data_IF_199823087176
#
_entry.id   IF_199823087176
#
_cell.length_a   1.000
_cell.length_b   1.000
_cell.length_c   1.000
_cell.angle_alpha   90.00
_cell.angle_beta   90.00
_cell.angle_gamma   90.00
#
_symmetry.space_group_name_H-M   'P 1'
#
loop_
_entity.id
_entity.type
_entity.pdbx_description
1 polymer ?
#
# COMPACT_ATOMS: atom_id res chain seq x y z
N UNK A 1 23.21 20.61 0.69
CA UNK A 1 22.15 20.17 1.09
C UNK A 1 22.71 18.89 0.03
N UNK A 2 22.10 17.78 0.69
CA UNK A 2 23.02 16.41 0.41
C UNK A 2 21.47 15.55 -0.73
N UNK A 3 21.63 15.42 -1.68
CA UNK A 3 20.41 14.77 -2.61
C UNK A 3 20.46 13.12 -2.22
N UNK A 4 20.16 12.48 -2.57
CA UNK A 4 19.96 10.78 -2.67
C UNK A 4 19.60 10.44 -0.98
N UNK A 5 18.97 10.51 -0.18
CA UNK A 5 18.71 10.69 1.17
C UNK A 5 17.54 9.33 0.84
N UNK A 6 17.88 7.98 1.97
CA UNK A 6 16.31 6.98 2.26
C UNK A 6 15.67 7.70 2.56
N UNK A 7 14.42 7.40 2.41
CA UNK A 7 13.06 7.94 2.73
C UNK A 7 13.00 7.14 4.37
N UNK A 8 12.02 8.62 5.19
CA UNK A 8 11.92 7.70 6.49
C UNK A 8 10.44 7.65 6.90
N UNK A 9 9.17 7.55 4.96
CA UNK A 9 7.95 6.25 4.83
C UNK A 9 8.13 6.52 3.59
N UNK A 10 7.43 5.51 3.37
CA UNK A 10 6.84 4.96 1.69
C UNK A 10 5.73 4.67 1.69
N UNK A 11 4.65 4.68 0.80
CA UNK A 11 3.57 4.83 0.75
C UNK A 11 2.80 4.02 -0.48
N UNK A 12 2.75 2.94 -0.69
CA UNK A 12 2.53 1.97 -2.46
C UNK A 12 1.26 1.60 -2.36
N UNK A 13 0.49 0.85 -2.98
CA UNK A 13 -0.74 0.20 -3.17
C UNK A 13 -0.16 -1.12 -4.25
N UNK A 14 0.59 -1.38 -5.27
CA UNK A 14 0.77 -2.48 -5.89
C UNK A 14 2.40 -3.49 -5.47
N UNK A 15 2.41 -4.19 -6.13
CA UNK A 15 3.79 -5.18 -6.16
C UNK A 15 4.91 -4.55 -6.27
N UNK A 16 4.73 -3.24 -7.06
CA UNK A 16 5.69 -2.77 -7.78
C UNK A 16 6.48 -1.86 -6.79
N UNK A 17 5.67 -1.57 -5.93
CA UNK A 17 6.28 -0.48 -4.94
C UNK A 17 7.17 -1.37 -3.98
N UNK A 18 6.75 -2.94 -3.34
CA UNK A 18 7.34 -3.51 -2.57
C UNK A 18 8.96 -3.18 -2.54
N UNK A 19 9.85 -2.77 -3.46
CA UNK A 19 10.97 -2.74 -3.46
C UNK A 19 11.17 -1.32 -2.79
N UNK A 20 10.26 -0.58 -2.79
CA UNK A 20 10.27 1.02 -2.65
C UNK A 20 10.10 0.66 -1.25
N UNK A 21 9.49 0.29 -0.34
CA UNK A 21 9.20 -0.07 1.26
C UNK A 21 10.31 -0.78 1.88
N UNK A 22 10.99 -1.93 0.96
CA UNK A 22 12.20 -2.60 1.98
C UNK A 22 13.50 -1.56 1.47
N UNK A 23 13.34 -1.08 0.56
CA UNK A 23 14.33 0.35 0.49
C UNK A 23 14.04 1.27 1.56
N UNK A 24 12.93 1.49 1.94
CA UNK A 24 12.58 2.82 2.64
C UNK A 24 12.93 2.16 4.76
N UNK A 25 12.26 0.72 4.54
CA UNK A 25 12.87 -0.06 5.93
C UNK A 25 13.79 -0.23 6.19
N UNK A 26 14.56 -0.63 5.41
CA UNK A 26 16.50 -0.82 5.67
C UNK A 26 17.09 -0.24 6.48
N UNK A 27 16.69 1.38 6.29
CA UNK A 27 17.19 2.17 7.42
C UNK A 27 17.32 2.28 8.64
N UNK A 28 18.33 3.03 9.16
CA UNK A 28 18.51 3.52 11.04
C UNK A 28 17.12 3.83 11.32
N UNK A 29 16.43 3.79 12.35
CA UNK A 29 15.69 4.41 13.25
C UNK A 29 14.46 4.43 12.67
N UNK A 30 13.06 5.12 13.33
CA UNK A 30 11.95 4.65 13.09
C UNK A 30 11.38 5.22 11.60
N UNK A 31 11.08 3.83 10.97
CA UNK A 31 10.23 4.24 9.56
C UNK A 31 9.04 3.56 9.43
N UNK A 32 8.10 4.43 8.56
CA UNK A 32 6.89 3.59 8.51
C UNK A 32 6.59 3.43 6.58
N UNK A 33 6.13 1.56 6.64
CA UNK A 33 5.80 1.68 5.51
C UNK A 33 4.09 1.34 5.51
N UNK A 34 3.53 1.90 4.14
CA UNK A 34 2.35 1.48 4.55
C UNK A 34 1.48 0.58 3.20
N UNK A 35 0.62 0.40 2.83
CA UNK A 35 0.09 -0.21 1.45
C UNK A 35 -1.34 0.21 1.56
N UNK A 36 -1.78 0.47 1.08
CA UNK A 36 -3.20 0.85 0.30
C UNK A 36 -3.84 -0.66 -0.65
N UNK A 37 -4.64 -1.03 0.20
CA UNK A 37 -5.67 -2.16 -0.28
C UNK A 37 -6.91 -1.57 -0.40
N UNK A 38 -7.37 -1.53 -1.73
CA UNK A 38 -8.23 -1.55 -2.69
C UNK A 38 -9.27 -2.36 -2.58
N UNK A 39 -10.29 -2.75 -1.74
CA UNK A 39 -11.00 -3.52 -1.06
C UNK A 39 -12.43 -2.98 -1.23
N UNK A 40 -12.98 -1.10 -1.57
CA UNK A 40 -14.01 -1.09 -1.81
C UNK A 40 -14.71 -0.88 -3.10
N UNK A 41 -15.43 -1.87 -3.67
CA UNK A 41 -16.24 -1.46 -4.78
C UNK A 41 -17.60 -0.31 -4.86
N UNK A 42 -17.73 0.02 -3.69
CA UNK A 42 -19.18 0.77 -3.58
C UNK A 42 -18.80 2.14 -3.82
N UNK A 43 -17.41 2.54 -2.96
CA UNK A 43 -16.93 3.80 -2.97
C UNK A 43 -15.84 3.72 -3.57
N UNK A 44 -14.99 2.92 -4.43
CA UNK A 44 -14.03 2.42 -5.14
C UNK A 44 -14.04 2.04 -6.18
N UNK A 45 -12.85 1.11 -6.46
CA UNK A 45 -12.39 -0.15 -7.14
C UNK A 45 -12.39 -1.06 -6.07
N UNK A 46 -12.73 -2.43 -6.01
CA UNK A 46 -12.00 -3.37 -5.63
C UNK A 46 -11.02 -4.43 -6.50
N UNK A 47 -10.00 -4.17 -6.12
CA UNK A 47 -9.07 -5.07 -6.98
C UNK A 47 -7.78 -5.56 -6.28
N UNK A 48 -7.01 -6.49 -6.85
CA UNK A 48 -5.60 -6.60 -6.88
C UNK A 48 -5.95 -8.28 -5.82
N UNK A 49 -5.57 -9.50 -6.38
CA UNK A 49 -6.14 -10.78 -5.90
C UNK A 49 -5.96 -11.04 -4.55
N UNK A 50 -5.09 -10.55 -3.93
CA UNK A 50 -5.31 -10.76 -2.27
C UNK A 50 -6.45 -10.30 -1.73
N UNK A 51 -6.70 -11.30 -0.82
CA UNK A 51 -8.27 -11.57 -0.23
C UNK A 51 -9.02 -12.14 -0.75
N UNK A 52 -9.03 -12.69 -2.62
CA UNK A 52 -10.04 -12.79 -3.06
C UNK A 52 -10.58 -12.27 -4.17
N UNK A 53 -10.04 -10.57 -4.32
CA UNK A 53 -10.03 -9.90 -5.06
C UNK A 53 -10.28 -9.84 -6.13
N UNK A 54 -10.35 -9.30 -7.43
CA UNK A 54 -10.23 -9.61 -9.02
C UNK A 54 -9.00 -8.80 -9.21
N UNK A 55 -8.35 -10.11 -10.08
CA UNK A 55 -7.10 -9.59 -10.47
C UNK A 55 -6.94 -8.46 -11.43
N UNK A 56 -6.06 -7.45 -11.77
CA UNK A 56 -6.03 -6.08 -12.24
C UNK A 56 -4.94 -6.33 -13.25
N UNK A 57 -4.71 -5.59 -14.61
CA UNK A 57 -3.69 -5.57 -15.05
C UNK A 57 -2.95 -4.94 -15.09
N UNK A 58 -3.23 -3.39 -14.36
CA UNK A 58 -2.67 -2.31 -13.90
C UNK A 58 -2.53 -2.40 -12.16
N UNK A 59 -1.80 -2.81 -11.75
CA UNK A 59 -1.14 -1.86 -10.34
C UNK A 59 -1.61 -3.46 -9.47
N UNK A 60 -1.36 -4.38 -9.69
CA UNK A 60 -1.57 -5.75 -9.11
C UNK A 60 -0.98 -5.76 -7.35
N UNK A 61 -1.81 -6.13 -6.96
CA UNK A 61 -1.62 -6.17 -5.56
C UNK A 61 -1.71 -7.45 -5.27
N UNK A 62 -1.17 -8.26 -5.00
CA UNK A 62 -1.21 -9.92 -5.00
C UNK A 62 -1.05 -10.61 -3.47
N UNK A 63 -1.72 -11.87 -3.25
CA UNK A 63 -1.29 -12.02 -1.63
C UNK A 63 -0.37 -12.56 -1.21
N UNK A 64 0.54 -12.34 -1.95
CA UNK A 64 1.65 -12.67 -1.86
C UNK A 64 3.01 -11.37 -0.77
N UNK A 65 2.57 -10.03 -1.49
CA UNK A 65 2.52 -8.84 -1.08
C UNK A 65 1.60 -8.47 0.27
N UNK A 66 0.25 -8.82 0.45
CA UNK A 66 -0.29 -8.89 1.32
C UNK A 66 0.24 -9.82 2.99
N UNK A 67 0.99 -10.97 2.44
CA UNK A 67 1.28 -11.30 3.21
C UNK A 67 2.71 -10.89 4.16
N UNK A 68 3.58 -10.54 2.89
CA UNK A 68 4.84 -10.13 3.21
C UNK A 68 4.39 -8.49 4.05
N UNK A 69 3.83 -8.24 3.86
CA UNK A 69 2.79 -6.73 4.98
C UNK A 69 2.72 -7.16 5.90
N UNK A 70 1.92 -8.12 6.25
CA UNK A 70 1.78 -9.00 7.30
C UNK A 70 3.22 -9.24 8.53
N UNK A 71 3.99 -9.81 7.38
CA UNK A 71 5.67 -10.29 8.57
C UNK A 71 6.31 -9.68 8.66
N UNK A 72 6.00 -8.22 7.55
CA UNK A 72 7.35 -7.23 7.84
C UNK A 72 6.72 -6.21 8.75
N UNK A 73 5.66 -6.63 8.95
CA UNK A 73 5.56 -5.09 10.04
C UNK A 73 4.90 -4.08 9.07
N UNK A 74 4.77 -3.95 7.70
CA UNK A 74 3.82 -3.39 7.51
C UNK A 74 2.92 -2.72 7.49
N UNK A 75 2.23 -1.76 7.45
CA UNK A 75 0.59 -1.13 7.86
C UNK A 75 0.00 -0.95 6.40
N UNK A 76 -1.48 -2.24 6.33
CA UNK A 76 -1.77 -2.26 5.28
C UNK A 76 -3.23 -1.50 5.40
N UNK A 77 -4.13 -0.43 4.88
CA UNK A 77 -5.09 -0.14 5.05
C UNK A 77 -6.43 -0.45 4.23
N UNK A 78 -7.35 -0.68 4.73
CA UNK A 78 -8.64 -1.23 3.79
C UNK A 78 -9.04 0.41 3.55
N UNK A 79 -9.05 0.15 2.21
CA UNK A 79 -10.15 1.32 1.76
C UNK A 79 -11.52 1.81 2.72
N UNK A 80 -12.00 0.67 2.73
CA UNK A 80 -13.26 -0.05 2.85
C UNK A 80 -13.41 0.23 4.60
N UNK A 81 -12.77 -0.04 5.11
CA UNK A 81 -12.69 -0.19 6.78
C UNK A 81 -12.03 0.74 7.33
N UNK A 82 -11.14 1.47 7.02
CA UNK A 82 -10.23 2.48 7.63
C UNK A 82 -10.72 4.31 6.91
N UNK A 83 -11.04 4.04 5.87
CA UNK A 83 -11.35 5.64 5.50
C UNK A 83 -12.66 5.74 5.22
N UNK A 84 -12.92 6.85 6.37
CA UNK A 84 -14.42 7.56 6.72
C UNK A 84 -14.49 8.40 5.43
N UNK A 85 -14.17 8.49 4.42
CA UNK A 85 -14.07 9.45 2.65
C UNK A 85 -12.98 9.23 2.12
N UNK A 86 -13.86 8.69 0.62
CA UNK A 86 -12.57 8.26 -0.40
C UNK A 86 -12.57 9.67 -1.20
N UNK A 87 -13.41 10.24 -1.84
CA UNK A 87 -13.14 11.68 -2.34
C UNK A 87 -13.46 12.45 -1.21
N UNK A 88 -12.72 13.60 -1.58
CA UNK A 88 -13.48 15.20 -1.29
C UNK A 88 -14.15 15.74 -2.16
N UNK A 89 -15.17 16.25 -1.08
CA UNK A 89 -16.54 17.02 -1.43
C UNK A 89 -16.50 18.17 -3.04
N UNK A 90 -17.39 17.75 -3.83
CA UNK A 90 -17.01 17.84 -5.40
C UNK A 90 -17.09 19.93 -4.54
N UNK A 91 -16.38 20.59 -5.58
CA UNK A 91 -16.42 22.35 -5.35
C UNK A 91 -18.00 22.94 -6.16
#
# INVERSE_FOLDING_TARGET
KFIGKRPIAAFGNSDGDREMLEWTAGGDGARLMMLVFHDDAEREFAYGPANGQPDTKFGTFSQALMDEAKSSGWNVISMKDDWGTIFAASE
#
